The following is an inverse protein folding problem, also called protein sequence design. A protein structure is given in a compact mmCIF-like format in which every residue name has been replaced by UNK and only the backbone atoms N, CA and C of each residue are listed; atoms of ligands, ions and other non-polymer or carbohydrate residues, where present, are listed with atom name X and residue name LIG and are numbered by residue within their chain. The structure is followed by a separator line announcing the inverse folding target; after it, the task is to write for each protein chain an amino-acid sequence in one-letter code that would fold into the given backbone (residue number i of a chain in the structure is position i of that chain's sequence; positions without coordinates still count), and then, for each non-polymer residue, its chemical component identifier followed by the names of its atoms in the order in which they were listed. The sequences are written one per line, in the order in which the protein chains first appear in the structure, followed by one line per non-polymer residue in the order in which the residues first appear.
data_IF_432804021936
#
_entry.id   IF_432804021936
#
_cell.length_a   1.000
_cell.length_b   1.000
_cell.length_c   1.000
_cell.angle_alpha   90.00
_cell.angle_beta   90.00
_cell.angle_gamma   90.00
#
_symmetry.space_group_name_H-M   'P 1'
#
loop_
_entity.id
_entity.type
_entity.pdbx_description
1 polymer ?
#
# COMPACT_ATOMS: atom_id res chain seq x y z
N UNK A 1 -6.12 -12.62 -3.82
CA UNK A 1 -5.39 -12.41 -4.79
C UNK A 1 -5.86 -11.53 -5.73
N UNK A 2 -5.07 -10.49 -6.08
CA UNK A 2 -5.55 -9.47 -6.70
C UNK A 2 -4.67 -9.40 -8.18
N UNK A 3 -4.86 -8.98 -9.60
CA UNK A 3 -4.92 -9.29 -10.74
C UNK A 3 -4.87 -7.61 -11.28
N UNK A 4 -3.88 -7.22 -11.97
CA UNK A 4 -3.97 -5.74 -12.31
C UNK A 4 -3.45 -5.62 -13.54
N UNK A 5 -4.11 -4.53 -14.23
CA UNK A 5 -3.43 -4.39 -16.13
C UNK A 5 -3.71 -5.68 -16.85
N UNK A 6 -4.16 -6.06 -17.06
CA UNK A 6 -4.39 -7.88 -17.78
C UNK A 6 -4.30 -7.53 -19.35
N UNK A 7 -4.94 -6.63 -19.48
CA UNK A 7 -4.74 -5.94 -20.88
C UNK A 7 -3.05 -5.52 -21.62
N UNK A 8 -2.11 -5.64 -20.36
CA UNK A 8 -1.54 -4.64 -20.68
C UNK A 8 -1.51 -3.06 -21.30
N UNK A 9 -2.36 -2.31 -21.04
CA UNK A 9 -2.74 -1.14 -21.83
C UNK A 9 -1.11 -0.43 -22.09
N UNK A 10 -0.97 0.31 -23.11
CA UNK A 10 -0.11 1.38 -23.60
C UNK A 10 -0.63 2.55 -24.00
N UNK A 11 0.20 3.40 -23.35
CA UNK A 11 -0.90 5.11 -23.42
C UNK A 11 0.88 5.25 -24.45
N UNK A 12 -0.09 6.08 -25.50
CA UNK A 12 1.25 6.98 -26.43
C UNK A 12 1.06 8.37 -25.95
N UNK A 13 2.14 8.94 -25.97
CA UNK A 13 2.26 10.72 -25.61
C UNK A 13 2.80 11.46 -26.70
N UNK A 14 1.88 12.43 -27.09
CA UNK A 14 1.76 13.75 -28.27
C UNK A 14 1.04 13.49 -29.05
N UNK A 15 0.80 14.21 -29.79
CA UNK A 15 -0.22 14.62 -31.14
C UNK A 15 -0.15 13.25 -31.95
N UNK A 16 -1.11 13.40 -33.01
CA UNK A 16 -1.24 12.29 -34.14
C UNK A 16 -0.36 12.36 -34.38
N UNK A 17 0.27 13.61 -35.10
CA UNK A 17 1.11 13.86 -35.74
C UNK A 17 3.25 14.17 -35.32
N UNK A 18 2.84 13.89 -33.75
CA UNK A 18 4.45 13.87 -32.95
C UNK A 18 4.23 13.04 -32.03
N UNK A 19 4.56 11.37 -32.51
CA UNK A 19 4.68 10.61 -31.01
C UNK A 19 5.91 10.68 -30.36
N UNK A 20 5.66 11.35 -28.95
CA UNK A 20 7.10 11.33 -28.17
C UNK A 20 7.31 10.27 -27.79
N UNK A 21 6.58 9.18 -27.40
CA UNK A 21 6.80 7.81 -26.45
C UNK A 21 5.65 6.97 -26.32
N UNK A 22 5.93 6.00 -26.08
CA UNK A 22 4.94 5.05 -25.95
C UNK A 22 5.09 4.61 -23.75
N UNK A 23 4.62 4.30 -23.27
CA UNK A 23 4.07 3.53 -22.13
C UNK A 23 3.49 2.74 -21.82
N UNK A 24 4.21 1.42 -21.69
CA UNK A 24 3.01 -0.09 -22.03
C UNK A 24 3.35 -0.42 -19.95
N UNK A 25 2.24 -0.81 -19.81
CA UNK A 25 2.31 -0.94 -18.21
C UNK A 25 1.82 -2.27 -18.25
N UNK A 26 3.13 -3.04 -17.73
CA UNK A 26 2.70 -4.50 -17.83
C UNK A 26 1.76 -5.12 -16.47
N UNK A 27 1.67 -6.73 -17.09
CA UNK A 27 0.41 -7.33 -16.13
C UNK A 27 1.37 -7.54 -14.91
N UNK A 28 0.60 -7.44 -13.63
CA UNK A 28 0.72 -7.29 -12.32
C UNK A 28 -0.06 -8.07 -11.43
N UNK A 29 0.62 -9.34 -10.57
CA UNK A 29 -0.01 -10.27 -9.61
C UNK A 29 0.17 -9.90 -8.47
N UNK A 30 -1.09 -10.17 -7.52
CA UNK A 30 -0.47 -9.90 -6.03
C UNK A 30 -1.29 -11.07 -5.28
N UNK A 31 -0.27 -12.16 -4.54
CA UNK A 31 -0.90 -12.87 -3.95
C UNK A 31 -1.02 -12.36 -2.50
N UNK A 32 -2.00 -12.08 -1.33
CA UNK A 32 -2.34 -11.62 -0.43
C UNK A 32 -3.37 -12.68 0.59
N UNK A 33 -3.12 -12.93 2.30
CA UNK A 33 -2.93 -13.93 3.06
C UNK A 33 -3.37 -12.62 4.24
N UNK A 34 -4.26 -13.78 4.87
CA UNK A 34 -4.72 -12.76 6.27
C UNK A 34 -4.91 -13.76 7.19
N UNK A 35 -4.97 -13.68 8.59
CA UNK A 35 -4.82 -14.63 9.89
C UNK A 35 -5.26 -13.74 10.42
N UNK A 36 -6.54 -14.38 11.72
CA UNK A 36 -7.07 -14.03 12.54
C UNK A 36 -6.45 -14.67 13.82
N UNK A 37 -5.84 -13.97 14.62
CA UNK A 37 -5.36 -14.52 15.97
C UNK A 37 -6.65 -14.03 17.07
N UNK A 38 -7.32 -13.30 16.46
CA UNK A 38 -8.38 -13.05 17.59
C UNK A 38 -9.74 -12.17 17.22
N UNK A 39 -10.74 -12.10 17.16
CA UNK A 39 -11.80 -11.19 16.44
C UNK A 39 -11.68 -9.70 15.80
N UNK A 40 -10.81 -9.09 17.27
CA UNK A 40 -9.96 -7.45 16.85
C UNK A 40 -8.70 -8.01 16.79
N UNK A 41 -7.68 -9.19 15.90
CA UNK A 41 -6.71 -8.86 15.78
C UNK A 41 -5.78 -10.05 14.86
N UNK A 42 -5.80 -9.29 13.55
CA UNK A 42 -5.57 -9.84 12.76
C UNK A 42 -3.90 -9.62 12.23
N UNK A 43 -3.41 -10.56 11.40
CA UNK A 43 -2.01 -10.12 10.38
C UNK A 43 -2.34 -10.36 8.97
N UNK A 44 -1.78 -9.40 8.41
CA UNK A 44 -1.64 -9.77 6.78
C UNK A 44 -0.48 -9.25 5.99
N UNK A 45 -0.28 -10.33 5.01
CA UNK A 45 0.31 -10.29 3.87
C UNK A 45 0.56 -10.86 2.79
N UNK A 46 0.92 -9.30 2.26
CA UNK A 46 0.80 -9.56 0.67
C UNK A 46 2.51 -9.65 -0.22
N UNK A 47 2.07 -10.17 -1.20
CA UNK A 47 3.82 -10.16 -2.07
C UNK A 47 2.92 -10.17 -3.52
N UNK A 48 3.93 -9.45 -4.15
CA UNK A 48 4.10 -9.23 -5.13
C UNK A 48 4.97 -10.64 -6.10
N UNK A 49 4.40 -11.25 -6.89
CA UNK A 49 4.70 -12.29 -7.68
C UNK A 49 4.92 -11.79 -8.94
N UNK A 50 5.04 -10.98 -9.78
CA UNK A 50 5.67 -9.88 -10.84
C UNK A 50 6.65 -9.14 -10.21
N UNK A 51 7.34 -8.51 -11.17
CA UNK A 51 8.56 -7.67 -11.57
C UNK A 51 7.78 -6.49 -11.90
N UNK A 52 7.55 -5.47 -11.27
CA UNK A 52 6.30 -4.55 -11.75
C UNK A 52 7.54 -3.35 -12.19
N UNK A 53 7.07 -2.59 -13.39
CA UNK A 53 8.46 -1.21 -13.84
C UNK A 53 7.55 -0.49 -12.95
N UNK A 54 8.34 0.95 -12.66
CA UNK A 54 8.06 1.91 -12.14
C UNK A 54 8.00 3.28 -13.44
N UNK A 55 7.49 4.21 -12.56
CA UNK A 55 7.82 5.64 -14.20
C UNK A 55 9.60 6.07 -14.54
N UNK A 56 10.20 5.32 -13.20
CA UNK A 56 11.69 5.54 -13.00
C UNK A 56 12.48 4.53 -13.84
N UNK A 57 13.76 4.62 -14.70
CA UNK A 57 14.04 3.75 -15.64
C UNK A 57 15.28 3.41 -14.70
N UNK A 58 15.18 1.76 -14.72
CA UNK A 58 15.81 0.52 -14.24
C UNK A 58 15.16 0.59 -12.67
N UNK A 59 14.32 0.77 -11.95
CA UNK A 59 13.82 0.84 -10.83
C UNK A 59 12.99 -0.56 -10.89
N UNK A 60 12.91 -1.57 -10.47
CA UNK A 60 11.82 -2.68 -10.56
C UNK A 60 11.28 -2.79 -8.55
N UNK A 61 9.68 -3.19 -9.11
CA UNK A 61 8.86 -2.68 -7.86
C UNK A 61 8.45 -4.71 -7.79
N UNK A 62 8.60 -4.92 -6.43
CA UNK A 62 8.19 -6.57 -6.38
C UNK A 62 8.26 -6.45 -4.58
N UNK A 63 7.31 -6.16 -3.97
CA UNK A 63 6.82 -5.99 -2.54
C UNK A 63 6.59 -6.91 -1.92
N UNK A 64 7.12 -7.23 -0.35
CA UNK A 64 6.55 -8.11 0.14
C UNK A 64 6.10 -7.14 1.50
N UNK A 65 4.82 -6.96 1.86
CA UNK A 65 4.43 -6.43 3.12
C UNK A 65 4.01 -7.47 4.07
N UNK A 66 4.36 -7.10 5.29
CA UNK A 66 3.44 -7.78 6.52
C UNK A 66 2.83 -6.72 7.52
N UNK A 67 1.38 -6.99 7.61
CA UNK A 67 1.57 -5.84 8.43
C UNK A 67 0.22 -6.35 9.63
N UNK A 68 0.09 -5.80 10.66
CA UNK A 68 -0.53 -6.47 12.08
C UNK A 68 -1.47 -5.15 12.38
N UNK A 69 -2.67 -5.66 12.11
CA UNK A 69 -4.04 -4.48 13.26
C UNK A 69 -4.66 -4.94 14.15
N UNK A 70 -5.08 -4.64 15.44
CA UNK A 70 -5.28 -4.66 16.42
C UNK A 70 -6.80 -3.32 16.93
N UNK A 71 -7.79 -3.69 17.23
CA UNK A 71 -8.97 -2.81 17.59
C UNK A 71 -9.25 -3.31 18.50
N UNK A 72 -9.41 -2.28 19.49
CA UNK A 72 -9.50 -2.12 20.78
C UNK A 72 -10.72 -1.44 20.98
N UNK A 73 -11.63 -1.83 22.36
CA UNK A 73 -12.71 -1.00 22.97
C UNK A 73 -13.46 -1.15 22.09
N UNK A 74 -14.11 -2.24 21.38
CA UNK A 74 -15.15 -2.16 20.80
C UNK A 74 -14.76 -1.47 19.09
N UNK A 75 -14.16 -1.18 18.74
CA UNK A 75 -14.12 -0.62 17.94
C UNK A 75 -13.26 0.69 17.87
N UNK A 76 -13.45 1.38 18.88
CA UNK A 76 -13.23 2.66 19.13
C UNK A 76 -11.75 3.30 18.75
N UNK A 77 -10.97 2.44 18.93
CA UNK A 77 -9.23 2.77 18.88
C UNK A 77 -8.86 1.24 17.82
N UNK A 78 -7.41 1.65 17.15
CA UNK A 78 -7.17 0.93 15.93
C UNK A 78 -5.59 0.87 15.99
N UNK A 79 -5.14 0.56 16.13
CA UNK A 79 -3.55 0.04 15.86
C UNK A 79 -2.92 -0.53 14.87
N UNK A 80 -2.02 -0.02 14.21
CA UNK A 80 -1.56 -1.02 12.95
C UNK A 80 0.28 -0.57 12.89
N UNK A 81 0.85 -1.51 12.73
CA UNK A 81 2.29 -2.06 12.09
C UNK A 81 2.75 -2.85 11.13
N UNK A 82 3.16 -2.25 10.87
CA UNK A 82 3.67 -3.29 9.20
C UNK A 82 4.97 -2.46 8.69
N UNK A 83 5.93 -3.76 7.88
CA UNK A 83 6.58 -3.85 7.46
C UNK A 83 6.78 -4.02 5.60
N UNK A 84 7.18 -3.38 4.85
CA UNK A 84 7.52 -3.37 3.33
C UNK A 84 8.73 -3.52 2.68
N UNK A 85 9.01 -4.76 2.65
CA UNK A 85 10.50 -4.40 1.76
C UNK A 85 10.04 -4.54 0.08
N UNK A 86 11.11 -4.28 -0.73
CA UNK A 86 10.98 -4.15 -2.17
C UNK A 86 12.10 -5.61 -2.45
N UNK A 87 12.06 -6.71 -2.93
CA UNK A 87 12.34 -7.99 -2.88
C UNK A 87 13.31 -7.89 -4.26
N UNK A 88 13.18 -7.17 -4.98
CA UNK A 88 13.86 -6.35 -6.80
C UNK A 88 14.80 -6.08 -6.34
N UNK A 89 14.94 -4.93 -5.32
CA UNK A 89 15.78 -3.86 -5.15
C UNK A 89 16.83 -4.45 -3.74
N UNK A 90 18.12 -3.98 -3.42
CA UNK A 90 18.63 -4.19 -2.23
C UNK A 90 18.36 -3.26 -1.06
N UNK A 91 17.13 -2.68 -0.92
CA UNK A 91 16.72 -1.51 -0.23
C UNK A 91 16.57 -2.38 1.05
N UNK A 92 16.12 -1.66 2.36
CA UNK A 92 16.03 -1.90 3.48
C UNK A 92 14.82 -2.08 3.09
N UNK A 93 14.18 -2.49 4.54
CA UNK A 93 12.71 -2.41 4.52
C UNK A 93 12.00 -1.00 5.00
N UNK A 94 11.24 -0.31 4.85
CA UNK A 94 10.46 0.48 5.72
C UNK A 94 9.40 -0.07 6.21
N UNK A 95 9.34 0.81 7.84
CA UNK A 95 8.41 0.19 8.58
C UNK A 95 7.04 1.52 8.16
N UNK A 96 5.84 0.90 9.06
CA UNK A 96 4.88 1.72 9.02
C UNK A 96 3.96 1.38 10.00
N UNK A 97 3.70 2.77 11.16
CA UNK A 97 2.51 2.68 12.40
C UNK A 97 1.66 3.85 11.77
N UNK A 98 0.46 3.67 12.91
CA UNK A 98 -0.80 3.89 12.39
C UNK A 98 -2.09 3.77 13.56
N UNK A 99 -2.52 4.60 13.38
CA UNK A 99 -3.60 4.23 14.83
C UNK A 99 -4.68 5.03 14.17
N UNK A 100 -6.29 4.91 14.51
CA UNK A 100 -7.30 5.03 14.19
C UNK A 100 -8.10 5.61 15.89
N UNK A 101 -8.76 6.50 15.58
CA UNK A 101 -10.20 6.82 16.85
C UNK A 101 -10.86 7.09 15.80
N UNK A 102 -12.05 6.24 16.87
CA UNK A 102 -13.55 6.40 16.42
C UNK A 102 -14.26 6.97 17.27
N UNK A 103 -15.07 8.02 17.72
CA UNK A 103 -16.32 8.40 18.44
C UNK A 103 -17.58 8.84 18.09
N UNK A 104 -18.34 8.65 18.47
CA UNK A 104 -19.47 9.08 17.88
C UNK A 104 -19.45 8.53 16.12
N UNK A 105 -20.11 9.61 15.61
CA UNK A 105 -19.86 10.06 14.33
C UNK A 105 -18.37 10.26 13.45
N UNK A 106 -17.43 10.27 14.43
CA UNK A 106 -16.44 11.13 13.95
C UNK A 106 -15.11 9.64 13.86
N UNK A 107 -14.42 9.69 13.00
CA UNK A 107 -13.49 8.95 13.02
C UNK A 107 -11.92 9.95 12.55
N UNK A 108 -10.74 9.70 13.29
CA UNK A 108 -9.95 10.09 13.22
C UNK A 108 -8.54 9.30 12.51
N UNK A 109 -7.77 9.48 11.79
CA UNK A 109 -6.96 8.38 11.25
C UNK A 109 -5.50 9.11 11.14
N UNK A 110 -4.58 8.03 11.84
CA UNK A 110 -2.94 8.72 11.17
C UNK A 110 -2.13 7.53 10.84
N UNK A 111 -1.21 8.07 10.02
CA UNK A 111 -0.63 7.07 9.48
C UNK A 111 1.28 7.59 9.14
N UNK A 112 1.88 6.70 9.68
CA UNK A 112 2.99 7.21 9.29
C UNK A 112 4.02 6.06 8.86
N UNK A 113 5.07 6.11 7.85
CA UNK A 113 5.97 5.44 6.69
C UNK A 113 7.51 6.17 7.15
N UNK A 114 8.18 5.14 7.52
CA UNK A 114 9.46 5.19 7.74
C UNK A 114 10.08 4.55 7.00
N UNK A 115 11.25 5.40 6.17
CA UNK A 115 12.01 4.66 4.80
C UNK A 115 13.83 4.95 5.38
N UNK A 116 13.98 3.17 6.16
CA UNK A 116 15.36 3.61 6.32
C UNK A 116 16.84 3.73 5.52
N UNK A 117 15.87 3.52 4.14
CA UNK A 117 17.42 3.88 3.29
C UNK A 117 17.63 4.94 2.29
N UNK A 118 16.03 5.95 2.29
CA UNK A 118 16.57 7.14 2.75
C UNK A 118 16.37 7.72 3.66
N UNK A 119 16.20 7.53 4.82
CA UNK A 119 16.00 8.98 5.88
C UNK A 119 14.71 9.37 5.91
N UNK A 120 13.81 9.23 5.40
CA UNK A 120 12.54 9.05 4.65
C UNK A 120 11.37 9.35 5.80
N UNK A 121 10.59 10.17 6.44
CA UNK A 121 9.66 10.06 7.10
C UNK A 121 7.93 10.86 6.30
N UNK A 122 7.27 10.18 5.92
CA UNK A 122 5.95 10.22 5.21
C UNK A 122 4.89 10.11 6.37
N UNK A 123 3.92 11.05 6.17
CA UNK A 123 3.21 11.34 8.08
C UNK A 123 1.50 11.73 6.53
N UNK A 124 0.36 10.92 7.22
CA UNK A 124 -1.09 11.62 7.15
C UNK A 124 -1.69 11.55 8.00
N UNK A 125 -2.73 12.04 7.64
CA UNK A 125 -4.07 12.34 9.11
C UNK A 125 -5.25 12.63 8.28
N UNK A 126 -6.32 11.41 8.42
CA UNK A 126 -7.42 11.79 7.67
C UNK A 126 -8.10 11.81 8.87
N UNK A 127 -9.40 12.61 8.24
CA UNK A 127 -10.79 12.89 9.57
C UNK A 127 -12.16 12.27 8.43
N UNK A 128 -13.05 11.68 9.11
CA UNK A 128 -14.21 11.37 8.47
C UNK A 128 -15.31 11.78 9.39
N UNK A 129 -16.50 11.66 8.75
CA UNK A 129 -18.08 12.12 9.94
C UNK A 129 -19.00 11.22 8.97
N UNK A 130 -19.54 10.47 9.49
CA UNK A 130 -20.53 9.27 9.46
C UNK A 130 -21.98 9.95 9.59
N UNK A 131 -22.79 9.83 7.99
CA UNK A 131 -24.44 10.46 8.45
C UNK A 131 -24.88 9.10 8.57
N UNK A 132 -25.81 9.31 9.41
CA UNK A 132 -27.00 8.25 9.68
C UNK A 132 -27.74 7.98 8.17
N UNK A 133 -27.87 7.24 7.35
CA UNK A 133 -28.92 6.50 6.63
C UNK A 133 -30.69 7.25 6.80
#
# INVERSE_FOLDING_TARGET
MVARSINSPEFSFGSPDQKMGSIKIKREIRAGFLYYFQPDWFITMDLDLTNNETGISSYKERLLAIGTEKVLSNGKYLIRGGLQKNLSESEAPAFTFGGGLKYSRIGIDAGFGFDTSFERIIGSVTMSIQFPR
#
